data_IF_773881163863
#
_entry.id   IF_773881163863
#
_cell.length_a   1.000
_cell.length_b   1.000
_cell.length_c   1.000
_cell.angle_alpha   90.00
_cell.angle_beta   90.00
_cell.angle_gamma   90.00
#
_symmetry.space_group_name_H-M   'P 1'
#
loop_
_entity.id
_entity.type
_entity.pdbx_description
1 polymer ?
#
# COMPACT_ATOMS: atom_id res chain seq x y z
N UNK A 1 24.79 51.02 -35.96
CA UNK A 1 26.29 49.83 -35.51
C UNK A 1 25.36 48.36 -35.93
N UNK A 2 25.26 48.27 -37.10
CA UNK A 2 26.13 47.25 -37.92
C UNK A 2 25.95 45.44 -37.36
N UNK A 3 25.75 44.71 -38.22
CA UNK A 3 25.31 44.55 -39.65
C UNK A 3 24.89 42.54 -39.20
N UNK A 4 23.23 42.61 -39.95
CA UNK A 4 23.42 41.22 -40.18
C UNK A 4 23.74 41.06 -41.76
N UNK A 5 24.98 39.51 -41.61
CA UNK A 5 25.43 39.44 -42.84
C UNK A 5 25.04 37.90 -43.15
N UNK A 6 24.32 37.77 -44.35
CA UNK A 6 23.64 36.44 -44.71
C UNK A 6 24.60 36.14 -46.07
N UNK A 7 25.35 34.61 -45.82
CA UNK A 7 25.89 34.27 -46.77
C UNK A 7 26.24 32.68 -47.32
N UNK A 8 24.81 32.60 -48.71
CA UNK A 8 24.46 31.71 -49.15
C UNK A 8 25.38 30.42 -49.31
N UNK A 9 25.20 29.32 -49.07
CA UNK A 9 25.82 28.29 -50.66
C UNK A 9 27.20 27.79 -51.16
N UNK A 10 28.05 26.97 -50.79
CA UNK A 10 28.39 26.14 -51.61
C UNK A 10 28.49 24.58 -51.51
N UNK A 11 28.03 23.92 -52.74
CA UNK A 11 27.74 22.50 -52.59
C UNK A 11 29.16 21.87 -52.82
N UNK A 12 28.99 20.86 -52.22
CA UNK A 12 30.79 19.78 -52.34
C UNK A 12 30.13 18.80 -52.01
N UNK A 13 29.56 17.95 -53.52
CA UNK A 13 29.57 16.54 -53.07
C UNK A 13 31.15 15.80 -53.40
N UNK A 14 30.87 15.26 -51.88
CA UNK A 14 31.98 14.41 -51.59
C UNK A 14 31.72 12.68 -51.34
N UNK A 15 32.20 11.96 -52.40
CA UNK A 15 31.38 10.43 -52.17
C UNK A 15 32.48 10.03 -51.23
N UNK A 16 31.78 9.68 -49.95
CA UNK A 16 31.54 8.73 -48.85
C UNK A 16 31.57 7.61 -49.46
N UNK A 17 32.47 6.23 -49.25
CA UNK A 17 32.63 5.21 -49.29
C UNK A 17 31.93 4.54 -48.32
N UNK A 18 30.83 3.34 -48.57
CA UNK A 18 30.13 3.18 -48.41
C UNK A 18 30.90 1.64 -47.26
N UNK A 19 31.55 1.79 -46.37
CA UNK A 19 31.83 0.93 -45.17
C UNK A 19 30.60 0.32 -44.77
N UNK A 20 30.87 -1.20 -45.63
CA UNK A 20 29.47 -2.25 -44.89
C UNK A 20 30.50 -2.96 -43.39
N UNK A 21 29.62 -2.29 -42.48
CA UNK A 21 29.84 -2.34 -40.93
C UNK A 21 29.50 -4.13 -40.94
N UNK A 22 29.84 -4.83 -40.68
CA UNK A 22 29.66 -6.62 -40.36
C UNK A 22 28.42 -6.03 -39.17
N UNK A 23 27.38 -6.78 -39.32
CA UNK A 23 26.18 -6.76 -38.84
C UNK A 23 26.81 -7.46 -37.34
N UNK A 24 26.28 -6.51 -36.11
CA UNK A 24 26.48 -7.36 -35.27
C UNK A 24 25.03 -7.74 -34.30
N UNK A 25 25.42 -9.38 -34.26
CA UNK A 25 24.22 -9.80 -33.77
C UNK A 25 23.31 -8.85 -33.03
N UNK A 26 22.21 -8.32 -33.10
CA UNK A 26 21.02 -7.49 -32.07
C UNK A 26 20.46 -9.11 -32.01
N UNK A 27 20.68 -9.18 -30.96
CA UNK A 27 19.87 -10.14 -29.46
C UNK A 27 18.55 -9.42 -29.57
N UNK A 28 17.31 -9.54 -30.02
CA UNK A 28 16.11 -9.07 -29.82
C UNK A 28 16.38 -8.99 -28.22
N UNK A 29 16.50 -7.78 -27.49
CA UNK A 29 16.69 -7.36 -26.20
C UNK A 29 14.59 -7.81 -25.62
N UNK A 30 14.10 -9.02 -25.66
CA UNK A 30 13.04 -9.47 -24.95
C UNK A 30 12.66 -8.61 -23.57
N UNK A 31 12.05 -7.78 -23.88
CA UNK A 31 11.32 -6.73 -23.03
C UNK A 31 10.37 -8.36 -22.50
N UNK A 32 10.23 -8.77 -21.04
CA UNK A 32 9.57 -9.42 -20.35
C UNK A 32 9.27 -8.45 -20.03
N UNK A 33 8.04 -8.15 -20.16
CA UNK A 33 6.57 -7.66 -19.49
C UNK A 33 6.79 -8.48 -18.66
N UNK A 34 6.63 -8.68 -17.67
CA UNK A 34 5.98 -9.31 -16.42
C UNK A 34 4.80 -8.98 -16.27
N UNK A 35 4.09 -8.98 -17.17
CA UNK A 35 2.60 -9.33 -16.73
C UNK A 35 2.69 -10.25 -15.52
N UNK A 36 3.01 -10.32 -14.36
CA UNK A 36 2.47 -10.92 -13.44
C UNK A 36 1.10 -10.54 -13.00
N UNK A 37 -0.06 -11.51 -13.84
CA UNK A 37 -1.59 -10.66 -12.81
C UNK A 37 -1.26 -10.57 -11.36
N UNK A 38 -1.91 -9.03 -11.76
CA UNK A 38 -1.72 -8.82 -10.49
C UNK A 38 -3.18 -9.45 -10.04
N UNK A 39 -3.13 -10.49 -8.96
CA UNK A 39 -4.21 -11.40 -8.62
C UNK A 39 -4.69 -10.47 -7.80
N UNK A 40 -6.23 -10.13 -8.52
CA UNK A 40 -6.92 -8.80 -7.47
C UNK A 40 -7.38 -9.54 -6.18
N UNK A 41 -6.70 -8.64 -5.45
CA UNK A 41 -6.90 -9.12 -4.22
C UNK A 41 -8.30 -9.45 -3.84
N UNK A 42 -9.33 -10.23 -3.29
CA UNK A 42 -10.20 -11.26 -2.90
C UNK A 42 -10.59 -9.57 -2.37
N UNK A 43 -11.93 -9.49 -2.87
CA UNK A 43 -12.54 -8.09 -2.25
C UNK A 43 -13.77 -8.42 -1.50
N UNK A 44 -14.20 -7.69 -0.37
CA UNK A 44 -14.81 -8.03 0.96
C UNK A 44 -15.49 -6.87 1.45
N UNK A 45 -16.50 -6.60 1.82
CA UNK A 45 -17.76 -5.39 2.32
C UNK A 45 -18.06 -5.82 3.44
N UNK A 46 -19.15 -4.85 3.98
CA UNK A 46 -19.74 -5.09 5.27
C UNK A 46 -21.51 -5.60 5.13
N UNK A 47 -21.82 -5.76 3.69
CA UNK A 47 -22.67 -6.18 2.83
C UNK A 47 -22.89 -7.43 1.96
N UNK A 48 -24.10 -7.72 1.99
CA UNK A 48 -24.43 -8.94 0.88
C UNK A 48 -23.53 -9.93 0.52
N UNK A 49 -23.24 -11.00 -0.84
CA UNK A 49 -22.22 -11.49 -1.07
C UNK A 49 -21.13 -11.56 -0.54
N UNK A 50 -20.27 -10.64 -0.05
CA UNK A 50 -18.96 -10.49 0.53
C UNK A 50 -19.16 -9.83 2.24
N UNK A 51 -20.27 -10.03 2.59
CA UNK A 51 -20.04 -9.68 3.63
C UNK A 51 -19.83 -10.32 4.64
N UNK A 52 -19.27 -9.78 5.95
CA UNK A 52 -19.19 -10.36 7.17
C UNK A 52 -19.57 -12.12 7.50
N UNK A 53 -20.58 -12.54 7.29
CA UNK A 53 -21.41 -13.44 7.64
C UNK A 53 -20.61 -14.83 6.36
N UNK A 54 -20.31 -14.07 5.08
CA UNK A 54 -18.80 -14.79 4.17
C UNK A 54 -17.56 -14.85 3.83
N UNK A 55 -17.15 -13.67 4.72
CA UNK A 55 -15.55 -13.26 4.81
C UNK A 55 -14.78 -14.65 4.80
N UNK A 56 -15.30 -15.90 5.75
CA UNK A 56 -14.12 -17.04 5.48
C UNK A 56 -14.10 -17.54 4.79
N UNK A 57 -15.31 -17.31 3.42
CA UNK A 57 -15.35 -18.20 2.10
C UNK A 57 -15.04 -17.91 1.19
N UNK A 58 -14.24 -16.37 1.21
CA UNK A 58 -14.40 -15.66 -0.23
C UNK A 58 -12.64 -15.71 -0.40
N UNK A 59 -12.47 -16.58 0.60
CA UNK A 59 -10.31 -16.42 0.42
C UNK A 59 -9.73 -17.97 0.97
N UNK A 60 -8.86 -18.39 1.11
CA UNK A 60 -8.40 -19.34 2.29
C UNK A 60 -7.72 -18.73 2.86
N UNK A 61 -7.05 -17.36 2.19
CA UNK A 61 -6.80 -16.66 2.98
C UNK A 61 -7.57 -16.03 4.67
N UNK A 62 -8.74 -15.93 4.46
CA UNK A 62 -9.71 -15.39 5.23
C UNK A 62 -10.27 -16.30 6.17
N UNK A 63 -10.44 -17.95 5.59
CA UNK A 63 -10.55 -18.97 7.03
C UNK A 63 -10.64 -18.92 8.42
N UNK A 64 -9.74 -18.34 8.79
CA UNK A 64 -10.19 -17.44 10.29
C UNK A 64 -11.24 -16.94 10.77
N UNK A 65 -11.71 -16.02 9.96
CA UNK A 65 -13.20 -15.03 10.20
C UNK A 65 -14.28 -15.85 10.07
N UNK A 66 -14.28 -17.47 9.97
CA UNK A 66 -15.15 -18.95 10.03
C UNK A 66 -14.80 -19.65 11.00
N UNK A 67 -13.41 -19.91 10.94
CA UNK A 67 -12.86 -21.29 12.00
C UNK A 67 -12.14 -20.59 13.51
N UNK A 68 -12.03 -19.71 13.01
CA UNK A 68 -10.98 -18.65 14.42
C UNK A 68 -11.89 -19.03 15.65
N UNK A 69 -11.61 -19.38 17.06
CA UNK A 69 -12.03 -19.53 18.17
C UNK A 69 -11.65 -18.38 18.90
N UNK A 70 -10.59 -17.29 18.86
CA UNK A 70 -10.51 -16.00 19.39
C UNK A 70 -10.68 -14.65 18.09
N UNK A 71 -11.95 -14.55 17.92
CA UNK A 71 -12.32 -13.61 16.94
C UNK A 71 -12.55 -12.09 17.57
N UNK A 72 -12.31 -11.12 17.31
CA UNK A 72 -13.11 -10.00 17.43
C UNK A 72 -14.20 -8.92 16.69
N UNK A 73 -15.02 -8.91 17.20
CA UNK A 73 -15.14 -7.95 18.55
C UNK A 73 -16.20 -9.08 19.29
N UNK A 74 -16.29 -7.90 20.41
CA UNK A 74 -16.53 -9.05 21.23
C UNK A 74 -17.55 -8.51 22.70
N UNK A 75 -18.58 -9.11 22.59
CA UNK A 75 -19.40 -8.31 24.40
C UNK A 75 -18.84 -8.19 25.23
N UNK A 76 -18.20 -6.94 25.90
CA UNK A 76 -17.32 -6.79 27.03
C UNK A 76 -18.50 -6.80 28.46
N UNK A 77 -18.90 -7.72 28.96
CA UNK A 77 -19.63 -7.81 30.11
C UNK A 77 -18.71 -7.49 31.15
N UNK A 78 -19.33 -6.36 32.03
CA UNK A 78 -18.66 -5.92 33.37
C UNK A 78 -19.04 -7.43 34.45
N UNK A 79 -20.06 -7.54 34.34
CA UNK A 79 -20.15 -8.99 35.80
C UNK A 79 -19.29 -10.23 35.35
N UNK A 80 -18.78 -10.52 33.88
CA UNK A 80 -18.27 -11.62 33.55
C UNK A 80 -16.72 -11.32 33.15
N UNK A 81 -16.36 -9.95 33.42
CA UNK A 81 -15.10 -9.69 33.56
C UNK A 81 -13.85 -9.86 34.37
N UNK A 82 -12.95 -9.84 34.45
CA UNK A 82 -11.46 -10.58 35.74
C UNK A 82 -11.21 -9.40 36.11
N UNK A 83 -11.17 -9.12 37.12
CA UNK A 83 -9.98 -7.92 37.15
C UNK A 83 -8.61 -8.52 37.58
N UNK A 84 -8.25 -7.82 36.71
CA UNK A 84 -6.79 -8.11 36.18
C UNK A 84 -5.67 -7.11 37.07
N UNK A 85 -4.83 -7.61 37.43
CA UNK A 85 -3.64 -6.94 37.97
C UNK A 85 -2.64 -6.17 36.61
N UNK A 86 -3.23 -5.53 35.40
CA UNK A 86 -3.02 -5.20 34.51
C UNK A 86 -1.65 -4.17 34.58
N UNK A 87 -0.99 -4.38 34.12
CA UNK A 87 0.47 -3.22 33.62
C UNK A 87 -0.39 -1.88 33.19
N UNK A 88 0.10 -0.84 33.39
CA UNK A 88 -0.48 0.50 32.71
C UNK A 88 0.58 0.43 31.36
N UNK A 89 -0.69 0.92 30.50
CA UNK A 89 0.03 0.95 29.13
C UNK A 89 0.80 2.37 29.05
N UNK A 90 2.13 2.16 28.79
CA UNK A 90 2.66 3.92 28.40
C UNK A 90 2.96 4.77 27.44
N UNK A 91 2.51 5.98 27.35
CA UNK A 91 1.72 6.59 25.78
C UNK A 91 2.93 7.40 25.59
N UNK A 92 3.74 7.55 24.31
CA UNK A 92 4.36 8.19 23.54
C UNK A 92 4.02 8.74 22.17
N UNK A 93 3.07 9.23 22.18
CA UNK A 93 2.50 9.83 20.85
C UNK A 93 3.02 11.02 21.01
N UNK A 94 3.28 11.64 19.69
CA UNK A 94 3.14 13.03 18.98
C UNK A 94 2.51 13.65 18.59
N UNK A 95 2.20 15.14 18.42
CA UNK A 95 1.20 15.56 17.45
C UNK A 95 2.01 15.58 15.81
N UNK A 96 0.53 14.94 15.25
CA UNK A 96 1.21 15.25 13.78
C UNK A 96 -0.03 15.69 12.97
N UNK A 97 0.30 16.32 11.69
CA UNK A 97 -0.66 17.00 10.80
C UNK A 97 -2.11 15.87 10.91
N UNK A 98 -3.03 15.95 11.18
CA UNK A 98 -4.20 15.18 10.83
C UNK A 98 -4.91 14.86 9.42
N UNK A 99 -3.84 14.11 8.55
CA UNK A 99 -4.71 13.42 7.37
C UNK A 99 -5.12 12.15 7.30
N UNK A 100 -6.47 12.29 6.57
CA UNK A 100 -7.58 11.18 6.70
C UNK A 100 -7.54 10.72 4.92
N UNK A 101 -7.65 9.63 4.93
CA UNK A 101 -8.37 8.52 3.87
C UNK A 101 -9.18 8.25 4.10
N UNK A 102 -10.12 8.06 2.93
CA UNK A 102 -10.99 6.74 3.02
C UNK A 102 -10.92 6.32 1.60
N UNK A 103 -10.83 5.15 2.03
CA UNK A 103 -10.23 3.64 2.09
C UNK A 103 -10.98 3.16 1.20
N UNK A 104 -12.44 3.38 1.77
CA UNK A 104 -13.79 2.49 0.99
C UNK A 104 -14.54 1.13 1.64
N UNK A 105 -13.23 1.45 3.40
CA UNK A 105 -14.14 0.82 4.07
C UNK A 105 -13.79 1.51 5.61
N UNK A 106 -13.01 2.68 5.72
CA UNK A 106 -13.08 3.44 6.53
C UNK A 106 -12.72 4.83 6.32
N UNK A 107 -12.64 5.78 7.59
CA UNK A 107 -12.09 7.19 7.37
C UNK A 107 -10.65 6.51 8.37
N UNK A 108 -9.23 6.86 7.62
CA UNK A 108 -8.04 5.84 8.64
C UNK A 108 -6.86 7.07 8.75
N UNK A 109 -6.00 7.59 9.61
CA UNK A 109 -5.13 7.96 9.54
C UNK A 109 -3.95 7.21 9.71
N UNK A 110 -3.20 7.66 8.49
CA UNK A 110 -1.81 6.77 9.01
C UNK A 110 -0.55 7.65 9.77
N UNK A 111 -0.49 7.46 10.97
CA UNK A 111 0.74 8.22 11.56
C UNK A 111 1.94 7.78 11.08
N UNK A 112 2.48 8.59 10.69
CA UNK A 112 4.28 8.86 10.53
C UNK A 112 5.16 8.70 11.36
N UNK A 113 5.85 8.36 11.38
CA UNK A 113 7.24 7.61 12.33
C UNK A 113 7.44 8.25 13.70
N UNK A 114 7.73 7.64 15.57
CA UNK A 114 7.97 8.49 16.34
C UNK A 114 6.31 8.48 17.32
N UNK A 115 5.36 7.82 16.94
CA UNK A 115 4.73 7.83 17.92
C UNK A 115 4.63 6.05 18.56
N UNK A 116 4.09 5.75 19.36
CA UNK A 116 4.45 4.02 20.06
C UNK A 116 3.57 3.97 21.79
N UNK A 117 3.36 3.43 21.61
CA UNK A 117 2.94 2.53 22.94
C UNK A 117 4.25 1.60 23.59
N UNK A 118 3.79 1.66 25.18
CA UNK A 118 4.34 0.21 26.17
C UNK A 118 3.68 -0.40 26.65
N UNK A 119 3.28 -1.78 25.93
CA UNK A 119 2.58 -2.61 26.66
C UNK A 119 3.66 -3.60 27.56
N UNK A 120 3.75 -4.33 29.07
CA UNK A 120 3.84 -5.08 29.53
C UNK A 120 5.81 -4.91 29.01
N UNK A 121 6.74 -3.82 29.33
CA UNK A 121 7.77 -3.57 28.46
C UNK A 121 8.02 -3.75 27.14
N UNK A 122 7.01 -4.35 26.27
CA UNK A 122 7.18 -4.57 24.75
C UNK A 122 6.68 -3.33 24.02
N UNK A 123 7.08 -2.52 22.92
CA UNK A 123 7.26 -1.72 22.60
C UNK A 123 6.36 -2.16 21.39
N UNK A 124 5.37 -0.80 20.74
CA UNK A 124 4.34 -1.46 19.87
C UNK A 124 4.17 0.43 18.81
N UNK A 125 4.79 0.30 17.86
CA UNK A 125 4.38 1.32 17.03
C UNK A 125 2.89 1.87 16.55
N UNK A 126 2.50 2.80 16.24
CA UNK A 126 1.09 3.37 16.14
C UNK A 126 1.54 3.74 14.50
N UNK A 127 0.86 3.02 14.04
CA UNK A 127 1.19 2.96 12.32
C UNK A 127 -0.10 3.61 12.10
N UNK A 128 -1.69 3.68 12.63
CA UNK A 128 -2.39 3.66 11.65
C UNK A 128 -3.66 4.03 13.22
N UNK A 129 -4.64 5.03 12.95
CA UNK A 129 -5.75 4.76 13.42
C UNK A 129 -6.96 5.15 12.46
N UNK A 130 -8.15 4.52 12.84
CA UNK A 130 -9.44 4.49 12.04
C UNK A 130 -10.91 4.66 12.55
N UNK A 131 -11.72 4.46 12.37
CA UNK A 131 -13.00 4.48 12.94
C UNK A 131 -13.96 3.76 12.03
N UNK A 132 -14.52 3.62 13.26
CA UNK A 132 -16.21 2.72 13.20
C UNK A 132 -17.73 3.15 13.51
N UNK A 133 -18.69 2.91 12.75
CA UNK A 133 -20.29 3.83 12.86
C UNK A 133 -21.39 2.51 13.01
N UNK A 134 -21.85 1.99 13.75
CA UNK A 134 -21.46 1.79 15.37
C UNK A 134 -20.29 1.54 15.29
N UNK A 135 -19.90 1.10 16.87
CA UNK A 135 -19.08 0.33 17.35
C UNK A 135 -18.98 -1.05 17.26
N UNK A 136 -18.21 -1.57 16.38
CA UNK A 136 -18.02 -3.01 16.09
C UNK A 136 -18.89 -3.91 17.14
#
# INVERSE_FOLDING_TARGET
MAALAQRRGRSIRTWVTLAVLLTGCASPGHWYLSDKPHAHETHWSYEGATGPEHWGDLSPKFRAAKEGRQQSPIDIRRASAVDGNLPPIEFHYRANPAVFVNNGHTLQHTQGDRSWIVIAGERYDLKQFHFHTPSE
#
